data_IF_859268966830
#
_entry.id   IF_859268966830
#
_cell.length_a   1.000
_cell.length_b   1.000
_cell.length_c   1.000
_cell.angle_alpha   90.00
_cell.angle_beta   90.00
_cell.angle_gamma   90.00
#
_symmetry.space_group_name_H-M   'P 1'
#
loop_
_entity.id
_entity.type
_entity.pdbx_description
1 polymer ?
#
# COMPACT_ATOMS: atom_id res chain seq x y z
N UNK A 1 14.90 6.12 4.63
CA UNK A 1 14.45 6.27 3.59
C UNK A 1 13.00 5.56 3.25
N UNK A 2 12.09 6.10 3.10
CA UNK A 2 10.90 5.06 2.94
C UNK A 2 10.33 5.26 1.42
N UNK A 3 10.14 3.74 0.56
CA UNK A 3 9.15 4.02 -0.17
C UNK A 3 7.94 3.68 0.26
N UNK A 4 6.59 4.34 -1.03
CA UNK A 4 5.39 3.97 -0.65
C UNK A 4 5.04 5.25 -1.68
N UNK A 5 3.69 5.16 -1.56
CA UNK A 5 2.73 5.99 -2.47
C UNK A 5 1.55 7.01 -1.71
N UNK A 6 1.54 8.20 -1.81
CA UNK A 6 0.38 8.68 -1.38
C UNK A 6 -0.63 8.91 -2.69
N UNK A 7 -2.44 9.06 -2.24
CA UNK A 7 -3.26 9.40 -3.37
C UNK A 7 -4.53 10.42 -2.73
N UNK A 8 -4.71 10.95 -3.31
CA UNK A 8 -6.13 11.71 -3.38
C UNK A 8 -6.94 11.50 -4.20
N UNK A 9 -8.40 11.25 -3.91
CA UNK A 9 -9.52 11.27 -4.41
C UNK A 9 -10.75 11.75 -4.24
N UNK A 10 -12.18 12.04 -4.87
CA UNK A 10 -13.37 12.21 -4.34
C UNK A 10 -14.35 11.14 -4.48
N UNK A 11 -15.57 11.05 -3.83
CA UNK A 11 -16.44 10.26 -3.49
C UNK A 11 -17.73 11.32 -3.30
N UNK A 12 -18.89 10.67 -4.03
CA UNK A 12 -20.06 11.06 -3.24
C UNK A 12 -20.80 10.40 -2.28
N UNK A 13 -20.69 9.27 -2.81
CA UNK A 13 -20.70 8.40 -2.07
C UNK A 13 -20.23 6.99 -0.88
N UNK A 14 -19.53 7.81 0.33
CA UNK A 14 -18.73 7.31 1.51
C UNK A 14 -18.82 6.01 1.99
N UNK A 15 -20.53 5.67 2.35
CA UNK A 15 -20.69 4.60 2.46
C UNK A 15 -20.67 3.33 1.55
N UNK A 16 -21.03 3.50 0.30
CA UNK A 16 -20.59 2.52 -0.88
C UNK A 16 -19.06 2.53 -1.27
N UNK A 17 -18.31 3.66 -0.70
CA UNK A 17 -17.08 3.12 -0.52
C UNK A 17 -16.51 2.54 0.60
N UNK A 18 -16.30 2.47 1.84
CA UNK A 18 -16.71 1.51 2.66
C UNK A 18 -16.98 0.31 2.60
N UNK A 19 -18.46 -0.07 1.84
CA UNK A 19 -18.61 -1.64 1.66
C UNK A 19 -17.77 -2.09 0.19
N UNK A 20 -17.64 -1.27 -0.41
CA UNK A 20 -16.75 -1.93 -1.47
C UNK A 20 -15.21 -2.22 -0.90
N UNK A 21 -14.74 -1.39 0.31
CA UNK A 21 -13.23 -1.80 0.36
C UNK A 21 -13.18 -3.14 1.49
N UNK A 22 -14.71 -3.27 2.05
CA UNK A 22 -14.87 -4.57 3.33
C UNK A 22 -15.67 -5.24 2.06
N UNK A 23 -15.46 -5.31 1.24
CA UNK A 23 -15.56 -6.83 0.12
C UNK A 23 -14.56 -7.15 -0.41
N UNK A 24 -13.68 -6.14 -1.07
CA UNK A 24 -12.47 -6.40 -1.67
C UNK A 24 -11.80 -6.72 -0.87
N UNK A 25 -11.55 -6.50 0.64
CA UNK A 25 -10.82 -6.85 1.09
C UNK A 25 -11.29 -8.33 2.06
N UNK A 26 -12.47 -8.64 2.35
CA UNK A 26 -12.85 -10.04 2.25
C UNK A 26 -12.80 -11.51 0.93
N UNK A 27 -12.72 -10.48 0.20
CA UNK A 27 -12.34 -11.65 -0.71
C UNK A 27 -10.85 -12.05 -1.28
N UNK A 28 -10.20 -10.98 -0.81
CA UNK A 28 -8.81 -10.87 -1.17
C UNK A 28 -7.77 -11.77 0.29
N UNK A 29 -8.76 -11.76 1.86
CA UNK A 29 -8.09 -12.51 2.43
C UNK A 29 -7.56 -11.21 3.50
N UNK A 30 -8.18 -9.71 3.09
CA UNK A 30 -7.02 -8.44 3.94
C UNK A 30 -7.70 -8.37 5.12
N UNK A 31 -7.01 -7.99 6.25
CA UNK A 31 -7.72 -7.32 7.42
C UNK A 31 -8.01 -6.11 7.17
N UNK A 32 -9.29 -5.55 8.18
CA UNK A 32 -9.40 -4.57 7.71
C UNK A 32 -9.45 -3.46 9.24
N UNK A 33 -9.16 -2.24 9.28
CA UNK A 33 -9.73 -1.55 10.57
C UNK A 33 -10.86 -0.38 10.20
N UNK A 34 -11.74 0.02 10.41
CA UNK A 34 -12.89 0.88 10.14
C UNK A 34 -13.30 1.49 10.70
N UNK A 35 -12.99 2.74 10.93
CA UNK A 35 -13.76 3.89 11.89
C UNK A 35 -14.61 4.67 10.95
N UNK A 36 -14.93 6.06 11.98
CA UNK A 36 -16.11 6.85 10.91
C UNK A 36 -15.51 7.85 10.00
N UNK A 37 -14.16 8.25 10.20
CA UNK A 37 -13.13 8.87 9.53
C UNK A 37 -11.75 8.49 8.06
N UNK A 38 -11.77 6.86 8.94
CA UNK A 38 -10.82 6.67 8.33
C UNK A 38 -10.87 5.11 8.13
N UNK A 39 -9.65 4.67 7.14
CA UNK A 39 -9.82 3.25 7.02
C UNK A 39 -8.55 2.78 7.04
N UNK A 40 -8.13 1.25 7.12
CA UNK A 40 -6.71 0.23 7.05
C UNK A 40 -6.97 -0.67 6.38
N UNK A 41 -6.37 -1.26 5.41
CA UNK A 41 -6.63 -2.74 4.69
C UNK A 41 -4.96 -2.96 4.94
N UNK A 42 -5.03 -3.80 5.73
CA UNK A 42 -3.55 -4.93 5.91
C UNK A 42 -3.48 -6.22 5.09
N UNK A 43 -2.74 -5.63 4.10
CA UNK A 43 -2.23 -6.85 3.19
C UNK A 43 -1.45 -8.06 4.19
N UNK A 44 -0.29 -7.77 4.83
CA UNK A 44 0.31 -8.55 5.56
C UNK A 44 0.76 -8.04 7.27
N UNK A 45 1.26 -8.05 7.65
CA UNK A 45 1.98 -8.06 9.33
C UNK A 45 2.29 -6.39 9.05
N UNK A 46 3.49 -6.03 7.75
CA UNK A 46 4.29 -5.12 7.99
C UNK A 46 3.27 -4.03 6.69
N UNK A 47 2.45 -4.33 5.95
CA UNK A 47 1.64 -3.93 4.67
C UNK A 47 0.50 -3.61 4.83
N UNK A 48 0.35 -2.48 5.21
CA UNK A 48 -1.26 -1.30 5.29
C UNK A 48 -1.38 0.05 4.31
N UNK A 49 -2.40 -0.47 3.20
CA UNK A 49 -2.88 0.76 2.90
C UNK A 49 -4.20 1.94 3.52
N UNK A 50 -3.53 3.35 3.86
CA UNK A 50 -4.85 3.68 4.82
C UNK A 50 -4.99 4.53 4.00
N UNK A 51 -6.57 5.25 4.45
CA UNK A 51 -7.10 6.13 4.06
C UNK A 51 -8.08 6.90 4.62
N UNK A 52 -8.07 8.72 4.78
CA UNK A 52 -9.13 9.42 5.49
C UNK A 52 -9.98 10.26 4.67
N UNK A 53 -10.81 10.24 5.04
CA UNK A 53 -11.67 11.07 4.21
C UNK A 53 -12.38 12.41 5.27
N UNK A 54 -12.63 13.24 4.70
CA UNK A 54 -13.51 14.81 5.10
C UNK A 54 -14.40 15.37 4.54
N UNK A 55 -15.81 15.87 4.71
CA UNK A 55 -16.37 16.57 3.69
C UNK A 55 -15.85 17.94 3.00
N UNK A 56 -16.06 17.91 1.64
CA UNK A 56 -15.39 19.17 1.16
C UNK A 56 -16.46 20.00 1.14
N UNK A 57 -15.55 21.49 1.77
CA UNK A 57 -16.61 22.39 1.80
C UNK A 57 -16.72 23.01 0.68
N UNK A 58 -18.60 23.30 0.78
CA UNK A 58 -19.14 24.21 -0.58
C UNK A 58 -19.62 23.63 -1.43
N UNK A 59 -19.56 22.28 -1.49
CA UNK A 59 -19.95 21.18 -2.35
C UNK A 59 -20.70 19.80 -1.55
N UNK A 60 -22.00 20.07 -1.67
CA UNK A 60 -22.74 18.97 -1.05
C UNK A 60 -22.48 17.36 -1.31
N UNK A 61 -22.43 16.83 -0.17
CA UNK A 61 -22.02 15.06 -0.68
C UNK A 61 -20.86 14.76 -0.75
N UNK A 62 -20.06 16.08 -1.39
CA UNK A 62 -18.46 15.26 -1.60
C UNK A 62 -17.60 14.97 -0.80
N UNK A 63 -16.87 13.74 -0.72
CA UNK A 63 -15.85 13.64 0.15
C UNK A 63 -14.51 13.39 -0.36
N UNK A 64 -13.38 13.97 0.30
CA UNK A 64 -12.31 14.47 -0.26
C UNK A 64 -11.70 13.09 0.62
N UNK A 65 -10.54 12.10 -0.21
CA UNK A 65 -10.08 11.18 0.24
C UNK A 65 -8.62 11.27 -0.03
N UNK A 66 -7.71 11.22 1.16
CA UNK A 66 -6.41 10.91 0.85
C UNK A 66 -6.08 9.81 1.82
N UNK A 67 -4.92 9.14 1.23
CA UNK A 67 -4.31 7.93 1.54
C UNK A 67 -2.73 7.85 1.39
N UNK A 68 -2.24 6.96 2.13
CA UNK A 68 -1.05 6.46 2.45
C UNK A 68 -1.05 5.45 1.93
N UNK A 69 0.72 4.85 1.52
CA UNK A 69 1.20 3.30 2.00
C UNK A 69 2.58 3.58 2.09
N UNK A 70 3.16 2.85 3.01
CA UNK A 70 4.57 2.50 3.40
C UNK A 70 4.70 0.89 2.67
N UNK A 71 5.41 1.20 2.03
CA UNK A 71 5.60 -0.19 1.19
C UNK A 71 7.14 -0.53 1.81
N UNK A 72 8.28 0.25 2.26
CA UNK A 72 9.24 -0.75 2.96
C UNK A 72 8.97 -1.78 3.50
N UNK A 73 8.35 -2.01 4.58
CA UNK A 73 9.12 -2.94 5.69
C UNK A 73 8.56 -4.17 4.78
N UNK A 74 7.30 -4.22 3.62
CA UNK A 74 6.94 -5.38 2.97
C UNK A 74 7.02 -5.55 1.71
N UNK A 75 7.86 -4.79 0.76
CA UNK A 75 8.65 -5.20 0.00
C UNK A 75 7.90 -4.83 -1.46
N UNK A 76 8.29 -4.80 -2.56
CA UNK A 76 7.92 -4.65 -4.00
C UNK A 76 6.65 -5.50 -4.36
N UNK A 77 6.69 -6.68 -3.98
CA UNK A 77 5.19 -7.37 -4.01
C UNK A 77 4.23 -6.68 -3.54
N UNK A 78 3.93 -6.18 -1.79
CA UNK A 78 3.44 -5.52 -1.32
C UNK A 78 2.67 -4.01 -2.24
N UNK A 79 3.77 -3.45 -2.43
CA UNK A 79 3.70 -2.46 -3.43
C UNK A 79 3.11 -2.51 -4.08
N UNK A 80 3.00 -3.42 -5.31
CA UNK A 80 2.08 -3.49 -6.22
C UNK A 80 0.68 -4.49 -6.14
N UNK A 81 0.56 -4.84 -4.89
CA UNK A 81 -0.73 -5.26 -4.26
C UNK A 81 -1.51 -4.20 -3.69
N UNK A 82 -1.06 -3.13 -3.49
CA UNK A 82 -1.64 -1.92 -2.60
C UNK A 82 -1.91 -1.18 -3.86
N UNK A 83 -1.69 -0.86 -5.22
CA UNK A 83 -1.73 0.17 -6.39
C UNK A 83 -2.70 -0.76 -7.20
N UNK A 84 -2.51 -1.88 -7.53
CA UNK A 84 -3.87 -3.04 -7.73
C UNK A 84 -5.14 -2.99 -6.92
N UNK A 85 -4.87 -2.78 -5.59
CA UNK A 85 -6.64 -2.80 -5.25
C UNK A 85 -6.63 -0.99 -5.05
N UNK A 86 -5.91 -0.31 -5.05
CA UNK A 86 -6.20 1.46 -5.76
C UNK A 86 -7.09 1.53 -6.68
N UNK A 87 -6.39 1.10 -7.78
CA UNK A 87 -7.05 0.39 -9.15
C UNK A 87 -8.01 0.16 -9.02
N UNK A 88 -8.24 -1.10 -9.24
CA UNK A 88 -10.24 -1.37 -8.66
C UNK A 88 -10.84 -0.72 -7.87
N UNK A 89 -10.57 -0.17 -7.07
CA UNK A 89 -11.56 0.12 -5.95
C UNK A 89 -11.83 1.90 -6.33
N UNK A 90 -10.67 2.40 -7.26
CA UNK A 90 -11.05 3.80 -8.31
C UNK A 90 -11.85 3.73 -9.62
N UNK A 91 -11.82 2.74 -10.23
CA UNK A 91 -12.48 1.92 -10.83
C UNK A 91 -13.66 1.93 -10.20
N UNK A 92 -14.56 1.82 -8.99
CA UNK A 92 -15.61 1.36 -8.62
C UNK A 92 -16.16 2.35 -7.98
N UNK A 93 -15.78 3.37 -7.44
CA UNK A 93 -16.09 4.18 -6.42
C UNK A 93 -15.45 5.89 -5.99
N UNK A 94 -14.18 5.67 -6.72
CA UNK A 94 -13.54 7.28 -6.41
C UNK A 94 -13.60 7.83 -8.32
N UNK A 95 -12.93 9.43 -8.03
CA UNK A 95 -13.63 10.19 -9.12
C UNK A 95 -12.10 11.07 -8.88
N UNK A 96 -11.27 11.50 -10.22
CA UNK A 96 -10.29 12.12 -9.71
C UNK A 96 -9.17 11.28 -8.85
N UNK A 97 -9.01 10.50 -9.26
CA UNK A 97 -7.50 9.55 -8.48
C UNK A 97 -6.24 10.20 -9.23
N UNK A 98 -5.57 11.06 -8.05
CA UNK A 98 -4.02 11.57 -8.65
C UNK A 98 -3.45 10.46 -7.12
N UNK A 99 -2.27 9.67 -7.74
CA UNK A 99 -1.61 9.34 -7.02
C UNK A 99 -0.09 9.29 -7.66
N UNK A 100 1.10 9.71 -5.83
CA UNK A 100 2.11 10.51 -6.40
C UNK A 100 2.84 8.97 -5.62
N UNK A 101 3.61 8.24 -6.59
CA UNK A 101 4.22 7.06 -6.28
C UNK A 101 5.94 7.11 -6.68
N UNK A 102 6.64 7.29 -4.94
CA UNK A 102 8.03 7.42 -5.34
C UNK A 102 8.45 6.42 -6.47
N UNK A 103 8.07 5.53 -6.91
CA UNK A 103 8.55 4.22 -7.23
C UNK A 103 8.19 4.43 -9.00
N UNK A 104 7.06 5.22 -9.25
CA UNK A 104 6.84 5.97 -10.44
C UNK A 104 5.54 4.04 -11.10
N UNK A 105 5.66 2.99 -10.13
CA UNK A 105 5.30 2.02 -10.76
C UNK A 105 3.95 2.05 -10.91
N UNK A 106 3.39 3.04 -10.61
CA UNK A 106 1.81 3.24 -10.78
C UNK A 106 1.52 3.86 -12.11
N UNK A 107 2.70 4.58 -12.52
CA UNK A 107 2.52 5.39 -14.25
C UNK A 107 2.95 3.83 -14.93
N UNK A 108 4.01 3.17 -15.00
CA UNK A 108 4.45 2.93 -16.04
C UNK A 108 4.32 0.76 -15.67
N UNK A 109 4.31 0.60 -14.20
CA UNK A 109 3.77 -1.07 -14.25
C UNK A 109 4.80 -1.62 -14.42
N UNK A 110 6.35 -0.97 -14.28
CA UNK A 110 7.45 -2.01 -14.84
C UNK A 110 8.03 -2.09 -13.18
N UNK A 111 7.23 -3.83 -12.86
CA UNK A 111 7.88 -4.11 -11.48
C UNK A 111 9.37 -4.30 -11.27
N UNK A 112 10.34 -5.17 -12.24
CA UNK A 112 11.27 -4.64 -12.42
C UNK A 112 12.29 -3.80 -12.02
N UNK A 113 12.13 -2.94 -12.77
CA UNK A 113 12.67 -1.83 -12.86
C UNK A 113 12.16 -1.45 -11.17
N UNK A 114 10.61 -1.38 -10.60
CA UNK A 114 10.85 -0.45 -9.27
C UNK A 114 11.71 -1.06 -8.35
N UNK A 115 11.95 -2.41 -8.51
CA UNK A 115 12.97 -3.46 -7.61
C UNK A 115 14.40 -2.80 -7.90
N UNK A 116 14.81 -2.85 -8.74
CA UNK A 116 16.07 -2.39 -9.24
C UNK A 116 16.30 -0.99 -8.60
N UNK A 117 15.34 -0.19 -8.71
CA UNK A 117 15.71 1.30 -8.70
C UNK A 117 15.20 1.57 -7.00
N UNK A 118 14.53 0.57 -6.17
CA UNK A 118 14.05 1.55 -4.76
C UNK A 118 14.28 0.46 -4.22
N UNK A 119 13.98 -0.70 -4.19
CA UNK A 119 14.05 -1.74 -3.16
C UNK A 119 15.11 -2.44 -2.74
N UNK A 120 15.97 -2.97 -4.61
CA UNK A 120 17.60 -3.21 -3.90
C UNK A 120 18.66 -2.44 -3.67
N UNK A 121 18.40 -1.14 -3.81
CA UNK A 121 18.94 0.01 -3.17
C UNK A 121 18.82 -0.04 -1.55
N UNK A 122 17.75 -0.33 -0.89
CA UNK A 122 17.28 0.25 0.06
C UNK A 122 17.50 -1.28 1.17
N UNK A 123 17.66 -2.53 0.35
CA UNK A 123 17.90 -3.45 0.98
C UNK A 123 19.12 -3.63 1.27
N UNK A 124 20.05 -3.61 0.29
CA UNK A 124 21.73 -3.35 0.56
C UNK A 124 21.75 -2.74 1.61
N UNK A 125 21.13 -1.58 1.85
CA UNK A 125 21.77 -0.12 2.36
C UNK A 125 21.20 -0.79 3.97
N UNK A 126 20.29 -1.51 4.29
CA UNK A 126 19.90 -1.90 5.18
C UNK A 126 20.60 -2.99 5.62
N UNK A 127 21.39 -4.32 4.92
CA UNK A 127 22.03 -5.11 5.18
C UNK A 127 23.11 -4.54 5.30
N UNK A 128 24.08 -3.35 4.93
CA UNK A 128 25.17 -2.69 5.13
C UNK A 128 24.64 -2.41 6.62
N UNK A 129 24.09 -1.44 7.28
CA UNK A 129 23.83 -0.83 8.31
C UNK A 129 23.70 -2.17 9.38
N UNK A 130 23.12 -3.46 9.22
CA UNK A 130 22.97 -4.56 10.22
C UNK A 130 24.95 -4.97 10.26
N UNK A 131 25.20 -5.05 9.38
CA UNK A 131 26.66 -5.43 9.46
C UNK A 131 27.19 -4.38 10.14
N UNK A 132 27.19 -3.40 10.50
CA UNK A 132 27.70 -2.24 11.12
C UNK A 132 27.66 -2.33 12.44
N UNK A 133 26.69 -2.53 12.59
CA UNK A 133 25.95 -2.42 14.05
C UNK A 133 26.04 -3.52 14.94
N UNK A 134 26.60 -4.63 14.48
CA UNK A 134 26.44 -6.25 14.93
C UNK A 134 24.74 -6.56 15.38
N UNK A 135 23.74 -6.05 15.11
CA UNK A 135 22.77 -6.24 15.78
C UNK A 135 22.19 -7.09 15.77
N UNK A 136 21.14 -7.96 16.37
CA UNK A 136 20.73 -8.93 15.78
C UNK A 136 19.41 -8.34 15.46
N UNK A 137 18.69 -9.89 14.23
CA UNK A 137 18.07 -8.96 13.38
C UNK A 137 16.57 -9.04 13.56
N UNK A 138 15.55 -8.08 13.12
CA UNK A 138 14.49 -8.12 12.97
C UNK A 138 13.51 -8.65 11.99
N UNK A 139 12.73 -9.62 12.14
CA UNK A 139 12.09 -10.60 11.38
C UNK A 139 11.53 -9.80 9.93
N UNK A 140 11.27 -9.41 8.93
CA UNK A 140 10.92 -8.73 7.99
C UNK A 140 10.26 -10.01 7.08
N UNK A 141 8.44 -9.07 6.94
CA UNK A 141 7.71 -9.84 6.04
C UNK A 141 8.55 -9.33 4.65
N UNK A 142 9.16 -9.96 3.46
CA UNK A 142 9.47 -8.81 2.52
C UNK A 142 8.72 -10.02 1.20
N UNK A 143 7.50 -9.59 0.47
CA UNK A 143 7.01 -10.13 -0.85
C UNK A 143 7.67 -9.35 -2.31
N UNK A 144 8.81 -9.33 -1.74
CA UNK A 144 9.37 -8.12 -2.92
C UNK A 144 9.80 -8.69 -4.01
N UNK A 145 9.98 -10.10 -4.18
CA UNK A 145 10.40 -11.13 -5.42
C UNK A 145 9.21 -11.35 -5.85
N UNK A 146 8.08 -10.58 -5.84
CA UNK A 146 6.24 -11.18 -6.49
C UNK A 146 5.93 -10.20 -6.55
N UNK A 147 5.58 -10.06 -7.99
CA UNK A 147 4.65 -9.07 -8.26
C UNK A 147 3.14 -9.27 -8.05
N UNK A 148 2.42 -10.94 -7.80
CA UNK A 148 1.11 -10.99 -7.29
C UNK A 148 1.40 -11.48 -5.99
N UNK A 149 1.25 -10.64 -5.08
CA UNK A 149 1.00 -10.85 -3.74
C UNK A 149 -0.16 -11.80 -3.00
N UNK A 150 0.14 -12.84 -2.47
CA UNK A 150 -0.56 -13.71 -1.97
C UNK A 150 -0.65 -13.66 -0.51
N UNK A 151 -1.08 -13.01 0.51
CA UNK A 151 -1.05 -13.51 1.83
C UNK A 151 -0.70 -14.55 2.34
N UNK A 152 -1.08 -15.24 2.00
CA UNK A 152 -0.92 -17.04 2.87
C UNK A 152 0.32 -17.74 2.01
N UNK A 153 0.83 -17.20 0.85
CA UNK A 153 2.10 -17.26 0.08
C UNK A 153 3.39 -16.62 0.44
N UNK A 154 3.34 -15.79 1.69
CA UNK A 154 4.70 -14.74 2.08
C UNK A 154 4.76 -15.29 2.94
N UNK A 155 6.13 -16.19 2.49
CA UNK A 155 7.04 -16.38 3.58
C UNK A 155 7.64 -15.25 4.13
N UNK A 156 7.64 -15.12 5.65
CA UNK A 156 8.44 -14.52 6.63
C UNK A 156 9.69 -14.54 6.23
N UNK A 157 10.21 -13.58 5.66
CA UNK A 157 11.60 -13.36 5.05
C UNK A 157 12.51 -13.10 6.62
N UNK A 158 13.58 -14.07 6.93
CA UNK A 158 14.73 -13.58 8.12
C UNK A 158 15.72 -12.97 7.12
N UNK A 159 16.40 -11.46 7.23
CA UNK A 159 17.05 -11.23 6.92
C UNK A 159 18.55 -11.49 8.04
N UNK A 160 19.00 -12.59 7.37
CA UNK A 160 20.34 -13.32 8.72
C UNK A 160 21.52 -12.69 7.77
#
# INVERSE_FOLDING_TARGET
>A
MSIGFTFKAKTRKIDALKESVKEMAEESGYGLALNENWLTVSFCTMGDLSMEWERESGLRGQWLITGNCCSTPAGAGFHAAAIRFLDELGQKRLSELLVDDETEYYNHRDFERMKREHFYPWLNALKRHCAERGSGYSNFCLCWDMEQYQPEEVPGTVIT
#
